data_IF_621396558357
#
_entry.id   IF_621396558357
#
_cell.length_a   1.000
_cell.length_b   1.000
_cell.length_c   1.000
_cell.angle_alpha   90.00
_cell.angle_beta   90.00
_cell.angle_gamma   90.00
#
_symmetry.space_group_name_H-M   'P 1'
#
loop_
_entity.id
_entity.type
_entity.pdbx_description
1 polymer ?
#
# COMPACT_ATOMS: atom_id res chain seq x y z
N UNK A 1 -19.40 15.10 6.02
CA UNK A 1 -18.87 15.26 6.66
C UNK A 1 -17.91 13.83 6.05
N UNK A 2 -16.87 12.81 6.99
CA UNK A 2 -15.86 11.89 6.01
C UNK A 2 -16.46 10.37 6.03
N UNK A 3 -17.60 10.48 7.47
CA UNK A 3 -18.35 9.20 7.27
C UNK A 3 -19.31 8.92 6.03
N UNK A 4 -20.09 9.85 6.20
CA UNK A 4 -21.02 9.43 4.79
C UNK A 4 -20.24 9.95 3.48
N UNK A 5 -19.43 10.62 3.27
CA UNK A 5 -18.69 10.44 1.99
C UNK A 5 -17.89 9.17 2.23
N UNK A 6 -17.62 8.90 3.01
CA UNK A 6 -16.74 7.31 3.04
C UNK A 6 -17.51 6.44 2.39
N UNK A 7 -18.48 6.13 3.27
CA UNK A 7 -19.71 5.08 2.46
C UNK A 7 -20.50 5.27 1.31
N UNK A 8 -20.16 6.20 0.38
CA UNK A 8 -20.43 6.06 -0.85
C UNK A 8 -19.76 5.25 -1.70
N UNK A 9 -18.74 5.35 -1.23
CA UNK A 9 -17.33 4.10 -1.89
C UNK A 9 -16.83 2.53 -1.29
N UNK A 10 -17.29 3.19 0.09
CA UNK A 10 -16.62 1.81 1.00
C UNK A 10 -17.99 1.33 1.43
N UNK A 11 -17.93 -0.02 1.92
CA UNK A 11 -19.01 -1.23 2.33
C UNK A 11 -18.33 -2.16 3.05
N UNK A 12 -18.51 -2.73 4.11
CA UNK A 12 -17.99 -3.81 4.76
C UNK A 12 -19.07 -5.09 4.17
N UNK A 13 -18.37 -6.10 3.71
CA UNK A 13 -19.04 -7.36 3.84
C UNK A 13 -18.37 -8.84 4.92
N UNK A 14 -19.17 -9.34 4.73
CA UNK A 14 -18.72 -10.41 6.04
C UNK A 14 -17.19 -10.80 5.27
N UNK A 15 -16.05 -10.83 5.81
CA UNK A 15 -14.72 -10.40 5.45
C UNK A 15 -14.17 -9.89 4.38
N UNK A 16 -14.85 -8.69 4.27
CA UNK A 16 -14.61 -8.01 3.23
C UNK A 16 -14.49 -6.74 3.30
N UNK A 17 -13.39 -5.98 3.04
CA UNK A 17 -13.81 -4.51 2.97
C UNK A 17 -13.92 -4.16 1.25
N UNK A 18 -15.22 -3.13 0.86
CA UNK A 18 -14.98 -3.57 -0.64
C UNK A 18 -15.04 -2.02 -1.07
N UNK A 19 -14.38 -1.38 -2.26
CA UNK A 19 -14.15 -0.14 -2.28
C UNK A 19 -15.32 -0.53 -3.65
N UNK A 20 -16.47 0.57 -3.96
CA UNK A 20 -17.07 0.43 -5.43
C UNK A 20 -17.06 1.80 -5.91
N UNK A 21 -16.70 2.02 -6.98
CA UNK A 21 -17.09 3.43 -7.92
C UNK A 21 -16.21 3.90 -7.95
N UNK A 22 -14.80 3.67 -7.23
CA UNK A 22 -13.46 4.98 -6.77
C UNK A 22 -12.58 3.95 -7.05
N UNK A 23 -11.77 4.71 -6.93
CA UNK A 23 -10.35 4.70 -6.87
C UNK A 23 -9.34 4.42 -5.65
N UNK A 24 -8.35 3.40 -5.34
CA UNK A 24 -8.08 3.65 -4.05
C UNK A 24 -6.44 3.95 -5.00
N UNK A 25 -6.09 5.33 -3.51
CA UNK A 25 -4.83 5.91 -4.28
C UNK A 25 -3.77 5.68 -3.18
N UNK A 26 -2.97 5.45 -2.88
CA UNK A 26 -1.69 5.31 -2.04
C UNK A 26 -0.78 5.69 -2.10
N UNK A 27 -0.30 6.90 -1.37
CA UNK A 27 0.75 8.08 -1.68
C UNK A 27 1.79 8.04 -0.47
N UNK A 28 2.89 8.23 -0.88
CA UNK A 28 4.38 8.79 0.23
C UNK A 28 3.58 9.89 1.44
N UNK A 29 3.06 10.94 1.17
CA UNK A 29 3.05 11.86 1.28
C UNK A 29 4.09 13.13 0.95
N UNK A 30 4.90 12.96 0.22
CA UNK A 30 6.14 13.64 -0.43
C UNK A 30 6.22 14.19 -1.47
N UNK A 31 4.45 14.73 -1.92
CA UNK A 31 4.55 15.32 -3.30
C UNK A 31 4.39 14.55 -4.78
N UNK A 32 5.06 13.72 -5.09
CA UNK A 32 5.37 12.93 -6.22
C UNK A 32 6.09 11.67 -5.99
N UNK A 33 5.46 10.76 -6.89
CA UNK A 33 5.94 9.57 -7.29
C UNK A 33 7.21 9.18 -6.76
N UNK A 34 8.14 9.79 -7.93
CA UNK A 34 9.46 9.85 -7.42
C UNK A 34 10.13 10.25 -6.85
N UNK A 35 9.64 11.09 -5.66
CA UNK A 35 10.41 12.02 -4.30
C UNK A 35 11.05 10.87 -4.01
N UNK A 36 11.73 11.25 -2.64
CA UNK A 36 12.66 10.57 -1.72
C UNK A 36 11.96 9.64 -0.98
N UNK A 37 12.29 8.28 -1.43
CA UNK A 37 11.27 7.25 -0.43
C UNK A 37 11.24 6.81 0.94
N UNK A 38 10.52 7.17 1.44
CA UNK A 38 10.06 7.11 3.14
C UNK A 38 9.95 5.86 3.69
N UNK A 39 9.34 4.64 2.87
CA UNK A 39 8.74 3.56 4.00
C UNK A 39 7.16 3.35 3.56
N UNK A 40 6.54 4.52 2.91
CA UNK A 40 5.21 4.22 2.77
C UNK A 40 4.74 4.90 1.77
N UNK A 41 3.56 4.71 1.73
CA UNK A 41 2.66 4.55 0.30
C UNK A 41 2.64 3.44 -0.34
N UNK A 42 2.90 2.12 0.56
CA UNK A 42 3.11 1.03 0.09
C UNK A 42 1.76 0.26 0.20
N UNK A 43 1.02 -0.75 -0.61
CA UNK A 43 0.26 -1.55 -0.87
C UNK A 43 0.58 -3.05 -0.33
N UNK A 44 1.03 -3.65 0.61
CA UNK A 44 1.26 -4.60 1.79
C UNK A 44 0.35 -5.64 1.74
N UNK A 45 0.47 -7.07 0.78
CA UNK A 45 -0.54 -8.04 1.64
C UNK A 45 0.65 -8.97 1.95
N UNK A 46 0.05 -9.23 3.36
CA UNK A 46 0.96 -10.52 3.75
C UNK A 46 1.37 -9.86 5.27
N UNK A 47 2.50 -10.42 6.19
CA UNK A 47 3.03 -9.74 7.61
C UNK A 47 4.14 -8.50 6.97
N UNK A 48 4.70 -8.52 6.26
CA UNK A 48 5.94 -7.91 5.65
C UNK A 48 7.11 -8.38 6.35
N UNK A 49 7.11 -9.50 6.62
CA UNK A 49 7.97 -10.41 7.97
C UNK A 49 9.87 -9.80 7.34
N UNK A 50 10.48 -9.81 8.47
CA UNK A 50 11.86 -9.82 8.15
C UNK A 50 12.43 -8.34 8.44
N UNK A 51 12.95 -8.34 9.40
CA UNK A 51 13.39 -6.90 9.85
C UNK A 51 14.75 -7.18 9.48
N UNK A 52 15.63 -7.48 9.12
CA UNK A 52 16.85 -7.94 8.06
C UNK A 52 16.92 -7.07 6.69
N UNK A 53 15.87 -7.13 6.15
CA UNK A 53 15.56 -6.81 4.34
C UNK A 53 14.88 -4.94 4.76
N UNK A 54 15.72 -4.81 3.84
CA UNK A 54 15.59 -2.78 3.65
C UNK A 54 14.22 -3.21 2.98
N UNK A 55 13.29 -2.19 3.58
CA UNK A 55 11.98 -1.95 3.51
C UNK A 55 11.93 -0.29 3.53
N UNK A 56 12.80 0.72 3.02
CA UNK A 56 12.52 2.20 2.75
C UNK A 56 11.72 2.12 1.20
N UNK A 57 11.48 1.80 0.49
CA UNK A 57 10.54 2.00 -0.62
C UNK A 57 9.52 2.54 -0.33
N UNK A 58 8.93 3.50 -1.40
CA UNK A 58 7.75 4.10 -1.63
C UNK A 58 6.59 3.71 -2.70
N UNK A 59 5.61 3.62 -2.91
CA UNK A 59 4.70 3.73 -4.12
C UNK A 59 5.22 1.97 -4.78
N UNK A 60 5.16 1.03 -3.58
CA UNK A 60 5.40 0.05 -4.10
C UNK A 60 4.42 -1.50 -4.09
N UNK A 61 4.15 -2.48 -5.00
CA UNK A 61 3.03 -3.01 -4.43
C UNK A 61 3.93 -4.61 -3.62
N UNK A 62 3.72 -4.95 -2.34
CA UNK A 62 4.57 -6.17 -1.83
C UNK A 62 3.42 -6.96 -1.21
N UNK A 63 3.70 -8.50 -2.18
CA UNK A 63 2.83 -9.80 -1.85
C UNK A 63 3.98 -10.51 -1.47
N UNK A 64 3.58 -11.30 -0.37
CA UNK A 64 4.53 -12.29 0.00
C UNK A 64 5.41 -12.36 1.81
N UNK A 65 6.32 -12.63 1.56
CA UNK A 65 7.38 -13.04 2.47
C UNK A 65 8.72 -12.63 2.65
N UNK A 66 8.88 -11.74 3.70
CA UNK A 66 10.44 -11.31 3.62
C UNK A 66 10.95 -10.78 2.15
N UNK A 67 10.62 -9.64 1.68
CA UNK A 67 11.14 -8.85 0.16
C UNK A 67 11.90 -7.69 1.05
N UNK A 68 12.65 -7.13 -0.05
CA UNK A 68 13.18 -6.44 0.24
C UNK A 68 12.74 -4.86 -1.02
N UNK A 69 12.97 -3.58 -0.89
CA UNK A 69 12.23 -2.78 -1.43
C UNK A 69 12.45 -1.70 -0.73
N UNK A 70 13.01 -1.16 -1.98
CA UNK A 70 14.31 0.40 -1.52
C UNK A 70 14.03 1.64 -2.62
N UNK A 71 12.90 1.23 -3.39
CA UNK A 71 13.05 2.27 -4.55
C UNK A 71 11.53 2.56 -4.59
N UNK A 72 10.78 2.73 -5.61
CA UNK A 72 9.88 3.03 -6.20
C UNK A 72 8.92 2.62 -7.28
N UNK A 73 7.75 2.56 -7.46
CA UNK A 73 6.62 1.65 -8.85
C UNK A 73 7.32 0.69 -9.16
N UNK A 74 7.46 -0.43 -7.98
CA UNK A 74 7.71 -1.91 -8.15
C UNK A 74 6.99 -2.72 -7.72
N UNK A 75 6.80 -4.22 -8.29
CA UNK A 75 5.72 -4.82 -7.68
C UNK A 75 6.63 -6.11 -7.33
N UNK A 76 6.78 -6.45 -5.84
CA UNK A 76 7.68 -7.32 -5.54
C UNK A 76 6.86 -8.65 -5.19
N UNK A 77 6.68 -9.47 -5.54
CA UNK A 77 5.94 -10.81 -5.37
C UNK A 77 6.47 -12.44 -5.19
N UNK A 78 6.16 -12.93 -4.06
CA UNK A 78 6.75 -14.61 -3.85
C UNK A 78 6.86 -14.58 -2.50
N UNK A 79 7.64 -15.62 -2.42
CA UNK A 79 7.96 -16.24 -0.81
C UNK A 79 9.01 -15.59 -0.61
#
# INVERSE_FOLDING_TARGET
AYISELQQYISIEPETVLISGANLQVVSGEGSTNSVVNGTGNIIIGYDEDSANVKTGSHNLVVGYGHTYSSYGGIVVGY
#
